data_IF_442740708050
#
_entry.id   IF_442740708050
#
_cell.length_a   1.000
_cell.length_b   1.000
_cell.length_c   1.000
_cell.angle_alpha   90.00
_cell.angle_beta   90.00
_cell.angle_gamma   90.00
#
_symmetry.space_group_name_H-M   'P 1'
#
loop_
_entity.id
_entity.type
_entity.pdbx_description
1 polymer ?
#
# COMPACT_ATOMS: atom_id res chain seq x y z
N UNK A 1 -5.32 8.45 18.39
CA UNK A 1 -4.90 9.89 17.14
C UNK A 1 -6.15 9.06 16.12
N UNK A 2 -6.78 9.83 15.33
CA UNK A 2 -7.59 9.89 14.32
C UNK A 2 -6.71 8.78 13.05
N UNK A 3 -7.72 8.54 12.40
CA UNK A 3 -7.38 7.10 11.35
C UNK A 3 -6.82 8.34 10.04
N UNK A 4 -6.35 7.88 9.62
CA UNK A 4 -5.65 8.93 8.53
C UNK A 4 -6.05 7.76 7.31
N UNK A 5 -6.99 8.23 6.05
CA UNK A 5 -7.46 7.74 4.61
C UNK A 5 -6.71 8.52 3.91
N UNK A 6 -6.15 7.63 2.64
CA UNK A 6 -5.66 8.32 1.19
C UNK A 6 -6.36 7.72 0.56
N UNK A 7 -6.69 8.37 -0.97
CA UNK A 7 -7.17 7.65 -2.21
C UNK A 7 -5.47 7.14 -3.19
N UNK A 8 -6.01 6.04 -3.25
CA UNK A 8 -5.04 5.52 -4.05
C UNK A 8 -5.57 4.59 -5.40
N UNK A 9 -4.07 4.68 -6.72
CA UNK A 9 -4.53 3.73 -7.63
C UNK A 9 -3.89 2.33 -7.61
N UNK A 10 -4.91 1.43 -7.56
CA UNK A 10 -3.59 0.19 -7.51
C UNK A 10 -3.68 -0.60 -9.01
N UNK A 11 -2.60 -0.81 -9.17
CA UNK A 11 -2.86 -1.54 -10.75
C UNK A 11 -1.76 -3.18 -10.68
N UNK A 12 -2.12 -3.66 -11.63
CA UNK A 12 -1.23 -4.82 -12.24
C UNK A 12 -0.25 -4.33 -12.83
N UNK A 13 1.14 -4.57 -12.57
CA UNK A 13 2.01 -4.28 -13.65
C UNK A 13 2.39 -4.64 -14.91
N UNK A 14 2.22 -6.19 -14.79
CA UNK A 14 2.67 -7.05 -15.49
C UNK A 14 1.56 -7.27 -16.42
N UNK A 15 0.08 -7.43 -15.87
CA UNK A 15 -1.04 -7.37 -17.29
C UNK A 15 -1.66 -6.12 -17.21
N UNK A 16 -0.86 -5.22 -18.12
CA UNK A 16 -1.76 -3.73 -18.09
C UNK A 16 -2.90 -3.38 -19.28
N UNK A 17 -3.54 -4.72 -19.62
CA UNK A 17 -4.92 -4.40 -20.29
C UNK A 17 -6.31 -4.46 -18.53
N UNK A 18 -5.94 -4.85 -17.72
CA UNK A 18 -6.15 -4.65 -16.68
C UNK A 18 -6.72 -3.52 -15.74
N UNK A 19 -7.90 -2.87 -15.89
CA UNK A 19 -7.79 -1.72 -15.81
C UNK A 19 -7.63 -1.23 -13.84
N UNK A 20 -7.01 0.10 -13.83
CA UNK A 20 -6.48 -0.07 -12.49
C UNK A 20 -7.76 0.74 -11.63
N UNK A 21 -7.54 0.10 -9.96
CA UNK A 21 -8.70 0.32 -9.17
C UNK A 21 -8.21 1.34 -8.70
N UNK A 22 -9.04 2.45 -8.00
CA UNK A 22 -9.26 3.44 -7.32
C UNK A 22 -9.73 3.06 -5.83
N UNK A 23 -9.18 3.03 -4.59
CA UNK A 23 -9.09 2.99 -3.80
C UNK A 23 -9.18 3.68 -2.49
N UNK A 24 -9.79 3.77 -1.45
CA UNK A 24 -9.56 4.32 -0.30
C UNK A 24 -8.90 3.48 0.69
N UNK A 25 -7.71 3.71 0.90
CA UNK A 25 -6.60 3.20 1.92
C UNK A 25 -6.51 3.95 3.31
N UNK A 26 -6.63 2.60 4.30
CA UNK A 26 -6.23 3.75 5.22
C UNK A 26 -4.40 3.79 5.99
N UNK A 27 -3.68 4.58 6.05
CA UNK A 27 -2.25 4.89 6.26
C UNK A 27 -2.22 4.30 7.22
N UNK A 28 -1.26 3.55 7.59
CA UNK A 28 -0.46 2.53 8.80
C UNK A 28 0.75 2.21 8.82
N UNK A 29 1.49 2.90 10.13
CA UNK A 29 2.73 3.16 9.78
C UNK A 29 3.26 2.08 10.85
N UNK A 30 2.87 1.38 11.39
CA UNK A 30 3.21 -0.35 12.06
C UNK A 30 2.62 -1.27 11.00
N UNK A 31 2.20 -1.14 10.31
CA UNK A 31 1.98 -1.81 9.24
C UNK A 31 3.33 -2.21 8.06
N UNK A 32 4.00 -3.15 8.02
CA UNK A 32 4.74 -3.62 6.85
C UNK A 32 4.47 -3.01 5.71
N UNK A 33 3.52 -3.47 4.78
CA UNK A 33 3.52 -3.10 3.39
C UNK A 33 2.11 -3.09 3.53
N UNK A 34 1.34 -3.32 2.10
CA UNK A 34 0.30 -3.36 1.62
C UNK A 34 -0.50 -4.37 1.70
N UNK A 35 -1.85 -4.44 2.80
CA UNK A 35 -2.70 -5.32 2.58
C UNK A 35 -4.05 -4.32 1.59
N UNK A 36 -4.52 -6.08 1.44
CA UNK A 36 -5.54 -5.84 0.13
C UNK A 36 -6.70 -6.96 0.42
N UNK A 37 -7.93 -6.27 0.38
CA UNK A 37 -9.16 -7.33 0.39
C UNK A 37 -9.04 -8.62 -0.71
N UNK A 38 -9.52 -9.50 -0.50
CA UNK A 38 -9.80 -11.01 -1.94
C UNK A 38 -10.36 -10.14 -3.10
N UNK A 39 -11.01 -8.95 -3.10
CA UNK A 39 -11.90 -8.56 -3.69
C UNK A 39 -11.34 -7.89 -4.93
N UNK A 40 -10.16 -7.07 -4.37
CA UNK A 40 -9.25 -6.65 -4.78
C UNK A 40 -7.96 -7.55 -5.84
N UNK A 41 -8.10 -8.33 -5.19
CA UNK A 41 -6.88 -9.52 -5.61
C UNK A 41 -7.43 -9.98 -6.69
N UNK A 42 -8.75 -10.71 -7.32
CA UNK A 42 -9.12 -11.12 -8.02
C UNK A 42 -9.43 -10.15 -8.81
N UNK A 43 -9.58 -9.20 -8.79
CA UNK A 43 -9.97 -7.85 -9.88
C UNK A 43 -8.52 -7.61 -10.63
N UNK A 44 -7.62 -7.37 -9.87
CA UNK A 44 -6.05 -7.17 -10.55
C UNK A 44 -5.37 -8.62 -11.02
N UNK A 45 -6.26 -9.40 -10.37
CA UNK A 45 -5.15 -10.63 -11.04
C UNK A 45 -3.79 -11.07 -11.10
N UNK A 46 -3.93 -10.74 -9.20
CA UNK A 46 -2.25 -10.91 -8.85
C UNK A 46 -2.09 -12.44 -8.23
N UNK A 47 -0.97 -12.88 -8.86
CA UNK A 47 -0.19 -14.34 -8.39
C UNK A 47 0.13 -14.27 -7.15
N UNK A 48 -0.50 -15.41 -6.30
CA UNK A 48 0.24 -16.13 -4.99
C UNK A 48 1.44 -16.09 -5.45
N UNK A 49 2.61 -15.56 -4.83
CA UNK A 49 3.69 -15.61 -4.65
C UNK A 49 4.37 -16.73 -3.90
N UNK A 50 3.74 -16.21 -2.70
CA UNK A 50 3.63 -17.53 -1.31
C UNK A 50 3.29 -17.87 -0.44
N UNK A 51 3.08 -18.17 1.31
CA UNK A 51 2.45 -17.50 1.89
C UNK A 51 2.85 -17.07 3.32
N UNK A 52 2.56 -15.84 3.89
CA UNK A 52 3.51 -15.41 4.75
C UNK A 52 2.57 -15.41 6.19
N UNK A 53 3.34 -15.68 6.98
CA UNK A 53 2.50 -15.19 8.46
C UNK A 53 2.91 -14.09 9.03
N UNK A 54 1.32 -13.38 9.03
CA UNK A 54 1.47 -12.53 9.43
C UNK A 54 1.01 -12.11 11.46
N UNK A 55 1.28 -10.84 12.10
CA UNK A 55 0.94 -10.82 12.84
C UNK A 55 0.16 -9.83 12.99
N UNK A 56 -1.76 -9.77 13.52
CA UNK A 56 -2.46 -8.82 13.52
C UNK A 56 -2.69 -8.03 14.70
N UNK A 57 -3.36 -6.90 14.66
CA UNK A 57 -3.61 -6.19 15.42
C UNK A 57 -3.90 -6.55 17.01
N UNK A 58 -4.38 -8.00 16.96
CA UNK A 58 -4.90 -8.34 18.29
C UNK A 58 -4.15 -9.32 18.86
N UNK A 59 -2.68 -9.41 18.42
CA UNK A 59 -1.94 -10.15 18.54
C UNK A 59 -1.27 -11.69 18.12
N UNK A 60 -2.46 -11.78 17.44
CA UNK A 60 -2.89 -13.36 16.75
C UNK A 60 -1.93 -13.22 15.35
N UNK A 61 -1.52 -14.67 14.96
CA UNK A 61 -0.96 -14.65 13.79
C UNK A 61 -1.55 -15.55 12.58
N UNK A 62 -1.54 -15.76 11.52
CA UNK A 62 -2.01 -15.78 10.38
C UNK A 62 -1.44 -16.21 9.07
N UNK A 63 -0.84 -17.22 8.84
CA UNK A 63 -0.77 -17.87 7.64
C UNK A 63 -1.89 -16.95 6.55
N UNK A 64 -1.06 -15.82 5.39
CA UNK A 64 -2.16 -15.28 4.15
C UNK A 64 -1.26 -15.27 3.02
N UNK A 65 -1.82 -15.26 1.79
CA UNK A 65 -1.45 -15.24 0.51
C UNK A 65 -0.32 -13.49 0.54
N UNK A 66 0.85 -13.56 0.05
CA UNK A 66 1.50 -12.76 -0.33
C UNK A 66 1.11 -12.80 -2.07
N UNK A 67 0.81 -11.73 -2.69
CA UNK A 67 0.38 -11.45 -4.15
C UNK A 67 1.44 -10.27 -4.51
N UNK A 68 1.56 -10.35 -5.99
CA UNK A 68 2.06 -9.51 -6.55
C UNK A 68 2.90 -9.88 -8.21
N UNK A 69 2.96 -8.69 -8.37
CA UNK A 69 3.45 -7.31 -8.01
C UNK A 69 2.13 -6.80 -8.46
N UNK A 70 2.30 -5.57 -7.28
CA UNK A 70 1.29 -4.78 -7.10
C UNK A 70 1.98 -3.32 -7.48
N UNK A 71 1.51 -2.10 -8.05
CA UNK A 71 1.94 -0.72 -8.55
C UNK A 71 1.33 0.22 -7.84
N UNK A 72 1.21 0.88 -6.82
CA UNK A 72 0.38 2.27 -6.54
C UNK A 72 0.63 3.39 -6.92
N UNK A 73 -0.28 3.89 -7.23
CA UNK A 73 0.07 5.62 -7.64
C UNK A 73 -0.84 6.53 -6.15
N UNK A 74 0.13 7.74 -6.15
CA UNK A 74 -0.64 8.07 -4.99
C UNK A 74 0.65 9.71 -5.88
N UNK A 75 -0.65 10.78 -6.43
CA UNK A 75 -0.74 11.96 -6.86
C UNK A 75 0.81 12.05 -8.13
N UNK A 76 1.93 11.84 -7.64
CA UNK A 76 2.66 12.59 -8.87
C UNK A 76 4.31 11.29 -7.99
N UNK A 77 3.70 10.10 -7.46
CA UNK A 77 4.40 9.11 -6.87
C UNK A 77 3.68 7.90 -7.22
N UNK A 78 5.22 7.35 -7.52
CA UNK A 78 4.67 5.33 -7.69
C UNK A 78 5.41 4.57 -7.41
N UNK A 79 5.21 3.34 -6.43
CA UNK A 79 6.17 2.41 -5.58
C UNK A 79 5.32 1.12 -6.44
N UNK A 80 6.34 -0.01 -6.54
CA UNK A 80 5.88 -1.46 -6.50
C UNK A 80 6.29 -2.35 -5.79
N UNK A 81 5.31 -3.25 -4.99
CA UNK A 81 5.36 -3.71 -3.49
C UNK A 81 4.63 -5.24 -4.23
N UNK A 82 4.65 -6.25 -3.13
CA UNK A 82 3.23 -7.23 -2.84
C UNK A 82 2.53 -6.42 -1.87
N UNK A 83 1.67 -8.27 -1.95
CA UNK A 83 0.29 -7.09 -1.05
C UNK A 83 -0.04 -8.57 -0.13
N UNK A 84 -0.04 -8.20 1.03
CA UNK A 84 -1.05 -9.57 1.97
C UNK A 84 -2.43 -9.38 1.78
N UNK A 85 -3.16 -10.45 1.02
CA UNK A 85 -4.37 -10.68 1.02
C UNK A 85 -5.09 -10.80 2.13
N UNK A 86 -5.49 -9.79 3.23
CA UNK A 86 -6.69 -10.02 4.68
C UNK A 86 -7.13 -9.12 4.66
N UNK A 87 -8.47 -8.85 5.49
CA UNK A 87 -8.82 -7.89 6.03
C UNK A 87 -10.32 -7.45 4.62
N UNK A 88 -10.68 -6.06 5.23
CA UNK A 88 -11.95 -5.44 4.53
C UNK A 88 -11.68 -4.42 3.52
N UNK A 89 -10.76 -3.93 4.33
CA UNK A 89 -10.37 -2.53 3.84
C UNK A 89 -9.00 -2.26 3.08
N UNK A 90 -8.52 -1.70 2.15
CA UNK A 90 -7.00 -1.96 1.83
C UNK A 90 -6.37 -0.82 2.71
N UNK A 91 -5.04 -1.18 3.19
CA UNK A 91 -4.28 -0.57 4.07
C UNK A 91 -3.04 -0.24 3.37
N UNK A 92 -2.43 0.92 3.24
CA UNK A 92 -0.58 1.16 3.18
C UNK A 92 -0.41 1.27 4.42
N UNK A 93 1.30 0.03 4.02
CA UNK A 93 2.30 0.11 5.51
C UNK A 93 3.40 0.92 5.08
N UNK A 94 4.30 1.05 5.99
CA UNK A 94 5.55 1.74 5.68
C UNK A 94 6.14 1.99 4.99
N UNK A 95 6.39 0.75 4.38
CA UNK A 95 7.51 0.32 3.11
C UNK A 95 6.88 1.04 1.72
N UNK A 96 5.43 1.00 0.95
CA UNK A 96 5.53 1.63 0.06
C UNK A 96 5.08 3.32 0.46
N UNK A 97 4.79 3.99 1.87
CA UNK A 97 5.25 5.53 1.84
C UNK A 97 6.64 5.59 1.92
N UNK A 98 7.55 5.24 2.48
CA UNK A 98 8.90 5.10 1.96
C UNK A 98 9.66 5.57 0.99
N UNK A 99 9.41 4.74 -0.21
CA UNK A 99 9.53 4.29 -1.45
C UNK A 99 8.74 5.45 -1.78
N UNK A 100 7.57 6.06 -1.68
CA UNK A 100 7.17 7.25 -2.56
C UNK A 100 7.67 8.40 -1.67
N UNK A 101 8.39 8.43 -0.94
CA UNK A 101 8.46 9.71 -0.53
C UNK A 101 7.36 10.46 0.26
N UNK A 102 6.53 9.90 1.10
CA UNK A 102 5.58 10.55 1.82
C UNK A 102 5.69 11.04 3.33
N UNK A 103 4.77 12.06 3.42
CA UNK A 103 4.37 12.63 4.75
C UNK A 103 3.29 12.25 5.28
N UNK A 104 3.19 12.25 6.41
CA UNK A 104 1.90 12.44 7.30
C UNK A 104 1.68 13.78 7.80
N UNK A 105 0.58 14.04 7.94
CA UNK A 105 -0.20 15.38 8.00
C UNK A 105 -1.10 15.13 9.38
N UNK A 106 -0.80 14.93 10.76
CA UNK A 106 -1.42 14.31 11.63
C UNK A 106 -2.91 15.45 12.20
N UNK A 107 -2.27 16.80 12.10
CA UNK A 107 -3.33 17.69 12.41
C UNK A 107 -4.49 17.50 10.70
N UNK A 108 -4.12 17.65 9.80
CA UNK A 108 -4.82 17.82 8.37
C UNK A 108 -5.46 16.17 8.35
N UNK A 109 -5.21 15.20 9.32
CA UNK A 109 -5.55 13.61 8.55
C UNK A 109 -5.20 13.28 7.45
N UNK A 110 -3.95 13.40 7.04
CA UNK A 110 -3.35 13.00 5.14
C UNK A 110 -2.42 12.68 5.51
N UNK A 111 -2.01 11.99 4.03
CA UNK A 111 -0.81 11.99 3.41
C UNK A 111 -0.02 12.53 2.81
N UNK A 112 0.47 13.18 2.14
CA UNK A 112 1.15 13.97 1.13
C UNK A 112 2.37 14.22 0.65
N UNK A 113 3.13 14.00 -0.51
CA UNK A 113 4.11 14.26 -0.71
C UNK A 113 5.17 14.99 -0.04
N UNK A 114 6.49 14.67 0.19
CA UNK A 114 6.99 15.12 1.04
C UNK A 114 7.49 16.72 0.65
N UNK A 115 7.39 17.57 1.16
CA UNK A 115 7.61 19.00 0.34
C UNK A 115 9.11 19.80 0.20
N UNK A 116 10.40 18.74 0.91
CA UNK A 116 11.83 19.26 0.67
C UNK A 116 11.23 18.42 -0.90
N UNK A 117 11.28 17.62 -0.91
CA UNK A 117 11.48 16.70 -2.69
C UNK A 117 10.40 16.39 -2.95
N UNK A 118 9.59 17.78 -3.76
CA UNK A 118 7.85 18.14 -4.45
C UNK A 118 8.09 17.40 -5.56
N UNK A 119 9.32 17.78 -6.65
CA UNK A 119 8.51 17.51 -7.77
C UNK A 119 9.56 15.52 -8.05
N UNK A 120 10.47 14.76 -7.60
CA UNK A 120 11.56 13.88 -7.46
C UNK A 120 11.63 13.42 -5.98
N UNK A 121 10.54 11.69 -5.69
CA UNK A 121 11.12 11.22 -4.65
C UNK A 121 12.59 11.02 -4.14
N UNK A 122 12.98 10.96 -2.50
CA UNK A 122 14.02 10.95 -2.44
C UNK A 122 14.46 10.50 -1.41
N UNK A 123 15.08 9.42 -1.64
CA UNK A 123 15.85 8.42 -0.41
C UNK A 123 17.04 8.50 0.06
N UNK A 124 17.53 8.56 1.00
CA UNK A 124 18.62 8.84 2.29
C UNK A 124 19.64 6.90 1.68
N UNK A 125 20.45 6.97 1.24
CA UNK A 125 21.37 5.90 0.77
C UNK A 125 22.85 6.19 1.38
N UNK A 126 23.14 5.25 2.60
CA UNK A 126 24.53 5.79 2.92
C UNK A 126 25.30 4.25 3.58
#
# INVERSE_FOLDING_TARGET
>A
MGLIYTDLDLSNPVLKSIEKIKVKALVDTEAATLCIPEHINIQLELEELEKREVTTADGKKHLVPYVGPVKISFKNRSCYTGAFVLGDEVLMGAVPMEDMDLVLIPLKQTVDVNPESPNIPSAIVK
#
